data_IF_171183847674
#
_entry.id   IF_171183847674
#
_cell.length_a   1.000
_cell.length_b   1.000
_cell.length_c   1.000
_cell.angle_alpha   90.00
_cell.angle_beta   90.00
_cell.angle_gamma   90.00
#
_symmetry.space_group_name_H-M   'P 1'
#
loop_
_entity.id
_entity.type
_entity.pdbx_description
1 polymer ?
#
# COMPACT_ATOMS: atom_id res chain seq x y z
N UNK A 1 -12.02 14.56 -14.53
CA UNK A 1 -10.62 13.52 -14.42
C UNK A 1 -11.27 12.20 -13.63
N UNK A 2 -12.20 11.43 -13.92
CA UNK A 2 -12.75 10.38 -12.94
C UNK A 2 -11.55 8.88 -12.80
N UNK A 3 -10.73 9.04 -13.47
CA UNK A 3 -9.69 8.17 -13.61
C UNK A 3 -8.19 7.81 -12.75
N UNK A 4 -8.31 9.49 -12.42
CA UNK A 4 -6.90 9.38 -11.59
C UNK A 4 -7.49 8.98 -9.89
N UNK A 5 -6.53 8.76 -9.38
CA UNK A 5 -6.25 8.16 -8.08
C UNK A 5 -5.75 9.04 -7.17
N UNK A 6 -5.86 10.58 -7.31
CA UNK A 6 -5.81 11.53 -6.74
C UNK A 6 -6.72 11.71 -5.77
N UNK A 7 -6.99 10.47 -4.97
CA UNK A 7 -8.07 10.64 -3.88
C UNK A 7 -7.96 12.52 -3.22
N UNK A 8 -7.25 12.42 -2.32
CA UNK A 8 -6.73 13.98 -1.46
C UNK A 8 -7.21 15.36 -2.38
N UNK A 9 -7.06 15.20 -3.29
CA UNK A 9 -7.06 15.89 -5.00
C UNK A 9 -5.66 17.41 -4.38
N UNK A 10 -4.21 16.56 -4.18
CA UNK A 10 -3.22 17.07 -3.53
C UNK A 10 -1.98 17.49 -4.69
N UNK A 11 -2.60 17.15 -5.87
CA UNK A 11 -1.41 17.06 -7.04
C UNK A 11 -1.03 18.30 -7.58
N UNK A 12 -1.98 19.09 -7.38
CA UNK A 12 -1.68 21.29 -7.37
C UNK A 12 -1.58 21.69 -6.10
N UNK A 13 -1.51 20.95 -5.20
CA UNK A 13 -1.69 21.94 -3.76
C UNK A 13 -0.05 22.49 -3.69
N UNK A 14 -0.07 24.11 -3.61
CA UNK A 14 1.06 24.87 -3.68
C UNK A 14 2.11 24.81 -2.52
N UNK A 15 1.45 24.43 -1.10
CA UNK A 15 2.78 23.86 -0.23
C UNK A 15 3.30 22.60 -0.71
N UNK A 16 2.79 21.66 -1.56
CA UNK A 16 3.01 20.47 -1.94
C UNK A 16 4.72 20.95 -3.13
N UNK A 17 4.14 21.71 -3.91
CA UNK A 17 4.97 22.45 -5.45
C UNK A 17 5.95 23.15 -4.33
N UNK A 18 5.98 24.11 -3.35
CA UNK A 18 6.77 24.61 -2.91
C UNK A 18 8.23 24.29 -2.17
N UNK A 19 7.31 23.19 -1.50
CA UNK A 19 8.23 21.53 -0.37
C UNK A 19 8.95 21.21 -1.40
N UNK A 20 8.60 20.82 -2.55
CA UNK A 20 9.45 20.18 -3.61
C UNK A 20 10.40 20.92 -4.26
N UNK A 21 10.33 22.40 -4.54
CA UNK A 21 11.32 23.22 -5.12
C UNK A 21 12.01 23.64 -4.09
N UNK A 22 11.90 23.76 -2.77
CA UNK A 22 13.08 24.03 -1.56
C UNK A 22 14.06 22.57 -1.54
N UNK A 23 13.36 21.90 -1.40
CA UNK A 23 14.38 20.48 -1.40
C UNK A 23 15.24 20.71 -2.41
N UNK A 24 14.67 20.87 -3.71
CA UNK A 24 15.70 20.55 -4.98
C UNK A 24 16.63 21.85 -5.25
N UNK A 25 16.33 23.09 -4.27
CA UNK A 25 17.30 24.07 -4.09
C UNK A 25 18.37 23.51 -3.18
N UNK A 26 18.10 22.63 -2.00
CA UNK A 26 18.76 22.98 -1.27
C UNK A 26 19.60 21.44 -1.38
N UNK A 27 19.07 20.69 -2.08
CA UNK A 27 19.94 18.85 -2.45
C UNK A 27 20.25 18.45 -3.63
N UNK A 28 19.54 19.14 -4.64
CA UNK A 28 20.00 19.15 -5.91
C UNK A 28 18.78 17.92 -6.21
N UNK A 29 18.87 17.81 -7.99
CA UNK A 29 17.70 16.51 -8.22
C UNK A 29 18.08 15.56 -8.32
N UNK A 30 18.85 15.37 -7.41
CA UNK A 30 19.05 13.54 -6.93
C UNK A 30 20.65 12.79 -6.67
N UNK A 31 20.43 12.34 -5.97
CA UNK A 31 21.40 11.64 -5.09
C UNK A 31 22.68 11.03 -5.74
N UNK A 32 22.18 10.47 -7.52
CA UNK A 32 23.14 9.50 -8.08
C UNK A 32 23.53 8.40 -7.52
N UNK A 33 22.83 7.70 -6.46
CA UNK A 33 23.52 6.41 -5.96
C UNK A 33 21.89 6.18 -5.04
N UNK A 34 22.54 4.86 -4.71
CA UNK A 34 21.58 3.74 -3.87
C UNK A 34 21.78 4.52 -2.33
N UNK A 35 20.38 3.90 -1.53
CA UNK A 35 20.24 3.96 -0.19
C UNK A 35 21.39 3.80 0.64
N UNK A 36 22.53 2.89 0.33
CA UNK A 36 22.93 2.31 1.12
C UNK A 36 24.82 3.03 0.53
N UNK A 37 24.63 3.32 -0.23
CA UNK A 37 25.75 4.26 -0.60
C UNK A 37 25.46 5.33 -0.36
N UNK A 38 25.50 6.15 -1.30
CA UNK A 38 25.51 7.71 -0.78
C UNK A 38 24.04 8.43 -1.83
N UNK A 39 23.13 7.79 -1.38
CA UNK A 39 21.68 8.38 -1.07
C UNK A 39 20.72 8.63 -0.49
N UNK A 40 21.21 8.71 1.11
CA UNK A 40 20.39 8.79 2.03
C UNK A 40 20.68 10.17 2.70
N UNK A 41 19.63 10.62 2.35
CA UNK A 41 19.62 12.08 2.81
C UNK A 41 19.23 12.23 4.45
N UNK A 42 19.00 13.46 5.15
CA UNK A 42 17.85 14.05 6.14
C UNK A 42 16.70 13.83 6.28
N UNK A 43 15.74 14.21 5.05
CA UNK A 43 14.58 14.16 4.57
C UNK A 43 14.05 12.82 4.00
N UNK A 44 14.90 11.45 3.99
CA UNK A 44 14.95 10.23 3.64
C UNK A 44 14.15 9.55 5.12
N UNK A 45 15.19 9.81 5.81
CA UNK A 45 15.04 9.29 7.27
C UNK A 45 14.06 10.05 8.05
N UNK A 46 14.04 11.23 8.07
CA UNK A 46 12.91 11.56 8.46
C UNK A 46 11.04 11.49 7.81
N UNK A 47 11.15 11.33 6.57
CA UNK A 47 9.86 10.76 6.02
C UNK A 47 9.48 9.31 7.01
N UNK A 48 10.73 8.43 6.39
CA UNK A 48 10.54 7.03 7.19
C UNK A 48 10.06 7.11 8.37
N UNK A 49 10.78 7.91 9.77
CA UNK A 49 10.11 7.99 10.71
C UNK A 49 8.64 8.62 10.86
N UNK A 50 8.61 9.40 9.69
CA UNK A 50 6.96 9.98 10.05
C UNK A 50 5.96 9.01 9.67
N UNK A 51 6.34 8.20 8.39
CA UNK A 51 5.41 7.21 7.70
C UNK A 51 5.23 6.07 8.85
N UNK A 52 6.54 5.71 10.05
CA UNK A 52 6.00 4.66 11.03
C UNK A 52 5.38 4.86 12.08
N UNK A 53 5.86 6.52 12.47
CA UNK A 53 4.67 6.67 13.38
C UNK A 53 3.25 7.18 12.88
N UNK A 54 2.86 7.51 11.83
CA UNK A 54 1.62 7.62 10.86
C UNK A 54 0.85 6.50 11.21
N UNK A 55 1.65 5.23 10.57
CA UNK A 55 0.42 3.91 10.46
C UNK A 55 0.89 3.43 11.26
N UNK A 56 1.14 3.49 12.22
CA UNK A 56 1.84 3.14 14.01
C UNK A 56 2.13 1.75 14.13
N UNK A 57 3.61 1.58 13.13
CA UNK A 57 4.82 0.52 13.27
C UNK A 57 5.83 1.84 13.74
N UNK A 58 7.17 0.80 14.32
CA UNK A 58 8.37 0.82 14.50
C UNK A 58 9.17 1.60 13.87
N UNK A 59 9.16 1.13 12.61
CA UNK A 59 10.53 1.91 11.64
C UNK A 59 9.55 1.54 10.07
N UNK A 60 9.86 2.48 9.29
CA UNK A 60 9.94 2.13 7.88
C UNK A 60 10.98 2.35 6.83
N UNK A 61 10.58 1.52 5.46
CA UNK A 61 11.45 1.70 4.45
C UNK A 61 11.12 2.09 3.10
N UNK A 62 11.83 3.26 2.71
CA UNK A 62 11.21 4.25 1.36
C UNK A 62 11.64 3.10 0.23
N UNK A 63 10.81 3.26 -1.04
CA UNK A 63 11.22 2.83 -2.28
C UNK A 63 11.00 3.89 -3.69
N UNK A 64 11.78 3.41 -4.52
CA UNK A 64 11.48 4.75 -5.52
C UNK A 64 9.38 4.59 -5.99
N UNK A 65 9.36 3.40 -6.23
CA UNK A 65 7.65 3.07 -5.90
C UNK A 65 7.41 2.65 -5.25
N UNK A 66 5.78 1.93 -5.41
CA UNK A 66 5.21 1.28 -4.93
C UNK A 66 5.20 -0.16 -4.73
N UNK A 67 5.10 -0.24 -6.56
CA UNK A 67 5.50 -1.43 -7.13
C UNK A 67 6.80 -2.34 -6.74
N UNK A 68 7.66 -1.35 -6.95
CA UNK A 68 8.98 -1.93 -6.38
C UNK A 68 9.12 -2.34 -4.58
N UNK A 69 8.38 -1.96 -3.81
CA UNK A 69 8.15 -2.38 -2.71
C UNK A 69 8.06 -3.53 -2.43
N UNK A 70 6.48 -3.98 -3.52
CA UNK A 70 6.05 -5.41 -3.34
C UNK A 70 7.60 -6.31 -3.93
N UNK A 71 8.05 -5.99 -5.01
CA UNK A 71 8.97 -6.74 -5.59
C UNK A 71 10.29 -7.10 -4.74
N UNK A 72 10.63 -6.00 -4.00
CA UNK A 72 11.85 -5.71 -2.84
C UNK A 72 11.37 -6.56 -1.91
N UNK A 73 10.31 -6.17 -1.38
CA UNK A 73 10.08 -7.23 0.12
C UNK A 73 9.47 -8.32 0.10
N UNK A 74 8.47 -8.71 -0.51
CA UNK A 74 7.83 -9.89 -0.66
C UNK A 74 8.41 -11.19 -0.65
N UNK A 75 9.47 -11.29 -1.89
CA UNK A 75 10.73 -12.37 -1.96
C UNK A 75 11.60 -12.32 -0.81
N UNK A 76 11.46 -11.59 0.31
CA UNK A 76 12.96 -11.39 1.26
C UNK A 76 12.00 -12.06 2.63
N UNK A 77 10.70 -12.36 2.92
CA UNK A 77 10.24 -12.51 4.02
C UNK A 77 9.44 -14.49 3.92
N UNK A 78 9.79 -14.71 2.54
CA UNK A 78 9.53 -16.07 2.46
C UNK A 78 10.06 -16.64 1.71
N UNK A 79 10.99 -18.03 1.80
CA UNK A 79 11.75 -18.76 0.97
C UNK A 79 11.68 -20.06 0.75
N UNK A 80 12.52 -20.59 0.15
CA UNK A 80 12.65 -22.08 -0.37
C UNK A 80 11.67 -23.07 1.41
N UNK A 81 10.97 -23.85 0.86
CA UNK A 81 10.34 -24.16 2.49
C UNK A 81 8.89 -23.06 3.07
N UNK A 82 9.14 -22.32 2.49
CA UNK A 82 7.98 -21.18 3.21
C UNK A 82 6.61 -21.16 2.01
N UNK A 83 5.55 -20.58 2.25
CA UNK A 83 4.66 -20.26 1.52
C UNK A 83 4.20 -18.84 1.40
N UNK A 84 3.98 -18.16 0.61
CA UNK A 84 3.16 -17.27 -0.14
C UNK A 84 1.49 -17.47 0.08
N UNK A 85 0.76 -16.56 0.12
CA UNK A 85 -0.84 -17.24 0.14
C UNK A 85 -1.55 -15.66 -0.18
N UNK A 86 -2.22 -15.78 -1.44
CA UNK A 86 -2.65 -14.37 -2.16
C UNK A 86 -4.00 -14.28 -2.32
N UNK A 87 -4.71 -13.35 -2.59
CA UNK A 87 -5.99 -13.11 -3.07
C UNK A 87 -5.61 -13.33 -4.27
N UNK A 88 -6.48 -13.88 -5.44
CA UNK A 88 -6.62 -14.13 -6.70
C UNK A 88 -6.87 -12.74 -7.60
N UNK A 89 -7.17 -11.77 -6.65
CA UNK A 89 -7.34 -10.42 -7.48
C UNK A 89 -6.10 -9.48 -7.01
N UNK A 90 -5.26 -9.74 -6.35
CA UNK A 90 -4.45 -8.95 -5.46
C UNK A 90 -3.70 -8.58 -7.08
N UNK A 91 -3.04 -7.07 -6.77
CA UNK A 91 -2.53 -6.31 -7.49
C UNK A 91 -1.19 -6.78 -8.20
N UNK A 92 -1.03 -6.49 -9.62
CA UNK A 92 0.01 -7.29 -10.21
C UNK A 92 1.70 -7.28 -9.84
N UNK A 93 1.50 -6.11 -8.44
CA UNK A 93 3.31 -5.80 -8.36
C UNK A 93 3.31 -6.81 -7.21
N UNK A 94 2.13 -7.43 -6.44
CA UNK A 94 1.71 -8.84 -5.48
C UNK A 94 2.50 -9.86 -5.90
N UNK A 95 1.42 -10.14 -7.40
CA UNK A 95 1.73 -11.26 -8.31
C UNK A 95 3.60 -11.30 -8.63
N UNK A 96 3.79 -10.22 -9.05
CA UNK A 96 5.54 -10.29 -9.57
C UNK A 96 5.75 -10.40 -8.41
N UNK A 97 6.16 -9.72 -7.16
CA UNK A 97 6.82 -9.72 -5.56
C UNK A 97 6.70 -11.25 -5.78
N UNK A 98 5.72 -11.85 -5.21
CA UNK A 98 5.90 -13.46 -4.64
C UNK A 98 6.70 -14.32 -6.16
N UNK A 99 6.59 -14.26 -7.37
CA UNK A 99 7.25 -14.78 -8.42
C UNK A 99 8.69 -14.80 -8.16
N UNK A 100 9.51 -13.80 -7.47
CA UNK A 100 10.77 -13.54 -7.68
C UNK A 100 11.18 -14.04 -6.31
N UNK A 101 10.59 -14.40 -5.26
CA UNK A 101 10.20 -16.37 -4.33
C UNK A 101 10.38 -17.28 -4.65
N UNK A 102 11.40 -17.95 -3.62
CA UNK A 102 11.09 -19.36 -4.00
C UNK A 102 10.41 -20.27 -2.70
N UNK A 103 9.47 -19.42 -2.18
CA UNK A 103 8.57 -20.23 -1.61
C UNK A 103 7.49 -20.43 -2.45
N UNK A 104 6.68 -21.35 -1.93
CA UNK A 104 4.99 -22.29 -2.71
C UNK A 104 4.29 -20.80 -2.57
N UNK A 105 3.84 -20.79 -3.64
CA UNK A 105 2.63 -20.24 -4.00
C UNK A 105 1.48 -20.90 -3.90
N UNK A 106 0.41 -20.05 -3.13
CA UNK A 106 -0.75 -20.46 -2.67
C UNK A 106 -1.74 -19.53 -3.15
N UNK A 107 -2.81 -19.42 -3.63
CA UNK A 107 -4.09 -18.50 -3.96
C UNK A 107 -5.41 -18.78 -3.22
N UNK A 108 -5.93 -17.73 -2.68
CA UNK A 108 -7.25 -18.34 -2.72
C UNK A 108 -8.14 -17.58 -3.09
N UNK A 109 -9.72 -17.87 -3.39
CA UNK A 109 -10.49 -16.70 -4.27
C UNK A 109 -10.88 -16.03 -3.77
N UNK A 110 -11.05 -14.76 -4.33
CA UNK A 110 -11.14 -13.66 -3.85
C UNK A 110 -11.85 -13.56 -2.74
N UNK A 111 -11.51 -12.73 -1.50
CA UNK A 111 -12.24 -12.61 -0.31
C UNK A 111 -13.08 -13.86 0.30
N UNK A 112 -13.18 -14.98 -0.23
CA UNK A 112 -12.97 -16.18 0.94
C UNK A 112 -12.19 -16.84 1.88
N UNK A 113 -12.78 -16.40 2.81
CA UNK A 113 -11.61 -16.27 4.14
C UNK A 113 -11.83 -18.30 4.53
N UNK A 114 -12.85 -18.94 3.74
CA UNK A 114 -12.59 -20.73 3.97
C UNK A 114 -11.94 -21.04 3.34
N UNK A 115 -11.33 -20.73 1.91
CA UNK A 115 -10.59 -20.92 0.96
C UNK A 115 -9.37 -20.43 1.43
N UNK A 116 -9.17 -18.74 1.88
CA UNK A 116 -7.69 -18.79 2.48
C UNK A 116 -7.39 -20.17 4.14
N UNK A 117 -8.57 -20.22 4.11
CA UNK A 117 -8.37 -21.09 5.56
C UNK A 117 -7.76 -22.46 5.09
N UNK A 118 -8.40 -22.82 4.13
CA UNK A 118 -7.91 -24.29 3.59
C UNK A 118 -6.67 -24.10 3.02
N UNK A 119 -6.13 -23.48 2.54
CA UNK A 119 -4.98 -23.02 1.71
C UNK A 119 -3.91 -22.86 3.44
N UNK A 120 -4.13 -22.57 4.30
CA UNK A 120 -3.25 -22.62 4.72
C UNK A 120 -3.06 -23.82 5.78
N UNK A 121 -4.07 -25.19 6.03
CA UNK A 121 -4.10 -26.26 6.08
C UNK A 121 -2.99 -26.73 5.66
N UNK A 122 -3.09 -26.59 4.66
CA UNK A 122 -1.93 -27.30 3.72
C UNK A 122 -0.20 -26.86 3.53
N UNK A 123 -0.18 -26.04 5.17
CA UNK A 123 1.28 -25.37 4.94
C UNK A 123 1.72 -26.26 6.32
N UNK A 124 3.17 -26.64 6.04
CA UNK A 124 3.80 -27.35 7.15
C UNK A 124 3.89 -25.86 8.42
N UNK A 125 4.01 -27.10 10.13
CA UNK A 125 3.76 -26.04 10.84
C UNK A 125 4.29 -25.32 11.45
N UNK A 126 5.14 -25.42 11.10
CA UNK A 126 7.24 -24.79 11.66
C UNK A 126 7.84 -24.21 9.96
N UNK A 127 7.00 -23.59 8.95
CA UNK A 127 7.22 -23.50 7.50
C UNK A 127 6.52 -21.64 8.43
N UNK A 128 7.37 -20.46 7.48
CA UNK A 128 6.55 -19.18 7.55
C UNK A 128 5.74 -19.34 6.39
N UNK A 129 4.42 -18.44 6.82
CA UNK A 129 3.32 -18.52 5.85
C UNK A 129 3.02 -17.21 5.97
N UNK A 130 3.26 -16.71 4.82
CA UNK A 130 3.48 -15.19 4.23
C UNK A 130 1.74 -14.89 3.84
N UNK A 131 0.86 -14.03 4.71
CA UNK A 131 -0.12 -14.02 4.02
C UNK A 131 -0.33 -12.81 3.70
N UNK A 132 -0.25 -12.28 1.73
CA UNK A 132 0.03 -10.69 1.07
C UNK A 132 -1.87 -10.33 0.45
N UNK A 133 -2.35 -9.22 1.11
CA UNK A 133 -3.11 -8.79 0.32
C UNK A 133 -3.32 -7.45 0.59
N UNK A 134 -3.74 -7.25 -1.21
CA UNK A 134 -4.50 -5.43 -0.60
C UNK A 134 -5.48 -5.25 0.18
N UNK A 135 -5.66 -4.44 1.10
CA UNK A 135 -6.69 -3.43 1.79
C UNK A 135 -7.65 -3.39 1.25
N UNK A 136 -7.81 -2.60 -0.48
CA UNK A 136 -8.45 -2.06 -1.21
C UNK A 136 -8.07 -2.55 -2.65
N UNK A 137 -9.03 -3.23 -3.15
CA UNK A 137 -9.17 -4.04 -4.23
C UNK A 137 -9.06 -3.05 -5.49
N UNK A 138 -8.60 -2.47 -6.14
CA UNK A 138 -8.39 -1.87 -7.22
C UNK A 138 -9.15 -1.40 -8.70
N UNK A 139 -9.80 -3.09 -8.89
CA UNK A 139 -10.74 -3.06 -9.62
C UNK A 139 -12.01 -3.11 -9.38
N UNK A 140 -12.04 -3.73 -8.24
CA UNK A 140 -13.92 -4.02 -7.02
C UNK A 140 -13.58 -3.16 -6.63
N UNK A 141 -13.03 -2.21 -6.04
CA UNK A 141 -13.31 -1.09 -5.10
C UNK A 141 -13.68 -1.91 -3.60
N UNK A 142 -13.71 -3.02 -3.18
CA UNK A 142 -14.27 -3.84 -1.85
C UNK A 142 -13.15 -3.72 -1.10
N UNK A 143 -13.15 -4.09 0.31
CA UNK A 143 -12.50 -4.14 1.80
C UNK A 143 -11.77 -5.38 1.51
N UNK A 144 -10.42 -6.08 1.97
CA UNK A 144 -10.30 -7.31 2.39
C UNK A 144 -10.57 -7.42 3.79
N UNK A 145 -11.10 -8.29 4.13
CA UNK A 145 -11.94 -8.92 5.69
C UNK A 145 -10.84 -9.07 6.40
N UNK A 146 -9.96 -7.87 6.63
CA UNK A 146 -8.62 -8.02 7.69
C UNK A 146 -9.26 -8.41 9.17
N UNK A 147 -10.50 -8.61 9.46
CA UNK A 147 -10.58 -9.21 10.87
C UNK A 147 -10.32 -10.69 10.99
N UNK A 148 -10.85 -11.09 10.04
CA UNK A 148 -11.29 -12.41 9.71
C UNK A 148 -9.30 -13.12 8.97
N UNK A 149 -8.78 -12.68 8.70
CA UNK A 149 -7.34 -12.65 8.23
C UNK A 149 -6.86 -12.61 9.61
N UNK A 150 -6.72 -11.63 10.53
CA UNK A 150 -6.19 -11.46 11.50
C UNK A 150 -6.36 -12.59 12.51
N UNK A 151 -7.45 -13.39 12.22
CA UNK A 151 -7.86 -14.17 13.16
C UNK A 151 -7.71 -15.70 12.51
N UNK A 152 -7.33 -15.70 10.96
CA UNK A 152 -6.91 -16.97 10.76
C UNK A 152 -5.34 -17.16 10.66
N UNK A 153 -4.64 -15.73 11.29
CA UNK A 153 -3.38 -15.64 11.21
C UNK A 153 -2.35 -16.14 12.72
N UNK A 154 -3.74 -15.78 13.57
CA UNK A 154 -3.55 -15.93 15.35
C UNK A 154 -3.78 -17.44 15.09
N UNK A 155 -4.80 -18.64 14.45
CA UNK A 155 -4.85 -19.68 14.50
C UNK A 155 -3.89 -20.29 13.72
N UNK A 156 -3.06 -20.19 12.68
CA UNK A 156 -1.91 -20.63 11.72
C UNK A 156 -0.63 -20.17 11.76
N UNK A 157 -0.57 -19.48 12.91
CA UNK A 157 0.44 -18.60 13.47
C UNK A 157 1.63 -18.45 12.08
N UNK A 158 0.49 -17.59 11.50
CA UNK A 158 0.75 -17.20 10.14
C UNK A 158 1.42 -15.51 10.14
N UNK A 159 2.28 -14.97 8.95
CA UNK A 159 2.46 -13.44 8.83
C UNK A 159 1.67 -12.61 8.13
N UNK A 160 1.09 -11.29 8.10
CA UNK A 160 0.30 -10.55 7.49
C UNK A 160 1.50 -9.69 6.64
N UNK A 161 1.32 -9.86 6.06
CA UNK A 161 1.68 -8.14 5.07
C UNK A 161 0.50 -7.18 4.42
N UNK A 162 0.19 -5.95 4.68
CA UNK A 162 -1.37 -5.49 4.44
C UNK A 162 -0.91 -4.40 3.57
N UNK A 163 -0.91 -4.38 1.42
CA UNK A 163 -0.64 -3.25 0.81
C UNK A 163 -2.05 -2.28 1.08
N UNK A 164 -1.63 -1.15 1.54
CA UNK A 164 -2.76 0.30 1.80
C UNK A 164 -2.26 1.02 0.42
N UNK A 165 -1.73 0.82 -0.33
CA UNK A 165 -2.11 1.61 -1.68
C UNK A 165 -2.77 2.46 -1.38
N UNK A 166 -4.66 1.74 -1.83
CA UNK A 166 -5.78 2.48 -2.00
C UNK A 166 -6.41 2.62 -0.51
N UNK A 167 -6.00 2.40 0.54
CA UNK A 167 -6.17 2.55 1.74
C UNK A 167 -5.70 3.91 2.58
N UNK A 168 -4.22 4.06 2.05
CA UNK A 168 -3.94 5.30 2.77
C UNK A 168 -3.66 6.74 2.24
N UNK A 169 -4.89 7.34 3.14
CA UNK A 169 -5.64 8.67 2.84
C UNK A 169 -6.82 8.51 3.12
N UNK A 170 -7.32 7.47 2.61
CA UNK A 170 -8.94 7.05 2.56
C UNK A 170 -9.40 6.57 3.34
N UNK A 171 -9.53 5.20 4.01
CA UNK A 171 -9.83 5.03 5.22
C UNK A 171 -9.26 5.15 6.54
N UNK A 172 -9.67 5.01 8.10
CA UNK A 172 -9.29 5.40 9.15
C UNK A 172 -8.88 6.40 9.30
N UNK A 173 -8.39 6.62 10.98
CA UNK A 173 -8.46 8.40 11.72
C UNK A 173 -7.09 8.84 10.78
N UNK A 174 -7.72 9.98 10.29
CA UNK A 174 -6.85 10.91 9.36
C UNK A 174 -6.29 10.52 7.94
N UNK A 175 -6.84 9.30 7.48
CA UNK A 175 -6.63 8.23 6.36
C UNK A 175 -5.22 7.52 7.10
N UNK A 176 -4.92 6.90 8.05
CA UNK A 176 -4.17 5.69 8.40
C UNK A 176 -4.12 4.29 7.97
N UNK A 177 -5.31 3.80 7.18
CA UNK A 177 -5.43 3.12 6.27
C UNK A 177 -6.74 2.00 6.60
N UNK A 178 -6.78 1.22 6.17
CA UNK A 178 -7.65 0.26 6.38
C UNK A 178 -7.69 -0.80 7.83
N UNK A 179 -6.45 -1.04 8.15
CA UNK A 179 -5.69 -1.05 9.40
C UNK A 179 -6.51 -0.93 10.38
N UNK A 180 -6.05 0.25 10.48
CA UNK A 180 -6.84 1.57 11.12
C UNK A 180 -7.88 1.58 11.41
N UNK A 181 -8.80 1.51 10.04
CA UNK A 181 -10.38 1.45 10.13
C UNK A 181 -11.15 -0.19 10.65
N UNK A 182 -10.12 -1.09 10.69
CA UNK A 182 -10.85 -1.98 11.68
C UNK A 182 -10.07 -2.18 12.61
N UNK A 183 -9.74 -1.21 13.11
CA UNK A 183 -8.71 -1.44 14.18
C UNK A 183 -7.62 -2.59 14.79
N UNK A 184 -7.06 -3.17 13.73
CA UNK A 184 -6.44 -4.68 13.81
C UNK A 184 -4.72 -3.88 13.00
N UNK A 185 -4.23 -2.89 13.11
CA UNK A 185 -3.03 -2.65 12.84
C UNK A 185 -1.66 -2.87 13.77
N UNK A 186 -2.05 -3.11 15.25
CA UNK A 186 -1.24 -3.99 16.28
C UNK A 186 -0.99 -5.52 15.69
N UNK A 187 -2.42 -6.32 15.28
CA UNK A 187 -1.78 -7.30 14.58
C UNK A 187 -1.67 -7.81 13.13
N UNK A 188 -1.21 -6.62 12.41
CA UNK A 188 -0.44 -6.91 10.90
C UNK A 188 0.82 -6.56 11.53
N UNK A 189 1.61 -7.35 10.94
CA UNK A 189 3.32 -7.38 10.46
C UNK A 189 3.82 -6.47 9.79
N UNK A 190 3.31 -6.15 8.55
CA UNK A 190 3.79 -5.46 7.55
C UNK A 190 2.97 -4.85 7.14
N UNK A 191 2.80 -3.55 6.86
CA UNK A 191 2.45 -2.52 6.31
C UNK A 191 2.69 -1.74 5.03
N UNK A 192 2.50 -1.14 4.03
CA UNK A 192 3.07 -1.16 2.61
C UNK A 192 2.04 -0.25 2.29
N UNK A 193 2.68 1.01 1.80
CA UNK A 193 2.21 2.11 0.87
C UNK A 193 2.39 2.75 0.05
N UNK A 194 2.06 3.57 -0.73
CA UNK A 194 2.61 4.37 -2.24
C UNK A 194 2.25 5.67 -2.09
N UNK A 195 3.36 6.86 -1.96
CA UNK A 195 2.83 7.78 -2.79
C UNK A 195 2.34 8.19 -3.77
N UNK A 196 1.98 7.49 -4.86
CA UNK A 196 1.79 7.94 -6.53
C UNK A 196 -0.01 8.11 -6.40
N UNK A 197 -0.78 8.09 -5.50
CA UNK A 197 -1.90 7.91 -4.94
C UNK A 197 -2.24 9.27 -4.15
N UNK A 198 -2.73 9.20 -2.93
CA UNK A 198 -3.61 9.83 -1.85
C UNK A 198 -1.92 11.34 -1.43
N UNK A 199 -0.96 10.51 -1.29
CA UNK A 199 0.15 11.65 -0.99
C UNK A 199 0.68 12.44 -2.42
N UNK A 200 0.09 12.24 -3.45
CA UNK A 200 0.68 13.25 -4.44
C UNK A 200 1.64 13.17 -4.65
N UNK A 201 2.66 12.37 -4.81
CA UNK A 201 4.39 12.04 -5.13
C UNK A 201 4.52 10.99 -5.90
N UNK A 202 5.67 10.51 -5.90
CA UNK A 202 6.46 9.08 -6.17
C UNK A 202 7.36 8.73 -5.72
N UNK A 203 6.93 7.05 -5.52
CA UNK A 203 7.94 6.30 -4.14
C UNK A 203 6.93 5.12 -3.57
N UNK A 204 7.39 4.81 -2.57
CA UNK A 204 6.42 3.81 -1.63
C UNK A 204 7.03 3.23 -0.20
N UNK A 205 6.65 2.57 0.40
CA UNK A 205 7.28 2.54 1.67
C UNK A 205 6.60 1.32 2.30
N UNK A 206 7.60 0.33 2.90
CA UNK A 206 6.97 -0.92 3.36
C UNK A 206 7.31 0.07 5.05
N UNK A 207 6.25 -0.70 6.20
CA UNK A 207 6.72 -0.13 7.46
C UNK A 207 6.54 -1.51 8.31
N UNK A 208 6.89 -2.20 9.97
CA UNK A 208 7.13 -2.80 10.53
C UNK A 208 7.97 -3.01 11.56
N UNK A 209 7.91 -3.81 12.36
CA UNK A 209 8.62 -4.33 13.21
C UNK A 209 10.21 -3.78 12.64
N UNK A 210 11.43 -3.21 13.91
CA UNK A 210 12.42 -2.42 13.75
C UNK A 210 13.63 -3.78 12.62
N UNK A 211 13.19 -5.12 13.71
CA UNK A 211 14.17 -5.93 13.44
C UNK A 211 13.97 -6.69 12.07
N UNK A 212 12.43 -6.41 11.44
CA UNK A 212 12.48 -6.94 9.60
C UNK A 212 12.69 -5.95 8.79
N UNK A 213 12.28 -4.43 9.28
CA UNK A 213 12.77 -3.34 8.64
C UNK A 213 14.53 -3.09 8.24
N UNK A 214 15.23 -3.53 9.10
CA UNK A 214 16.97 -3.71 9.57
C UNK A 214 16.64 -4.91 8.06
N UNK A 215 15.95 -6.13 8.58
CA UNK A 215 16.63 -7.30 7.45
C UNK A 215 16.27 -6.56 5.81
N UNK A 216 15.28 -6.09 5.79
CA UNK A 216 14.62 -5.57 4.32
C UNK A 216 15.90 -4.51 3.87
N UNK A 217 16.38 -3.73 4.91
CA UNK A 217 17.28 -2.48 4.43
C UNK A 217 18.61 -3.40 3.89
N UNK A 218 19.12 -4.37 4.37
CA UNK A 218 20.13 -5.23 4.10
C UNK A 218 19.48 -6.41 2.90
N UNK A 219 18.56 -6.74 2.42
CA UNK A 219 18.23 -7.89 1.55
C UNK A 219 17.25 -7.65 0.74
N UNK A 220 16.41 -6.06 0.60
CA UNK A 220 15.86 -6.37 -0.46
C UNK A 220 15.85 -5.62 -1.66
N UNK A 221 15.97 -5.72 -2.62
CA UNK A 221 17.07 -6.31 -4.16
C UNK A 221 16.92 -4.53 -4.87
N UNK A 222 15.49 -4.28 -4.89
CA UNK A 222 14.92 -2.90 -4.96
C UNK A 222 14.95 -1.77 -4.71
N UNK A 223 15.88 -1.82 -2.66
CA UNK A 223 16.62 -0.71 -2.23
C UNK A 223 17.80 -0.80 -2.14
N UNK A 224 18.58 -2.10 -2.07
CA UNK A 224 19.74 -1.91 -2.38
C UNK A 224 20.02 -1.54 -3.55
N UNK A 225 19.81 -2.01 -5.06
CA UNK A 225 20.66 -1.68 -6.36
C UNK A 225 19.54 -0.82 -6.58
N UNK A 226 18.61 -0.04 -6.24
CA UNK A 226 17.98 1.25 -6.67
C UNK A 226 18.71 3.00 -6.48
N UNK A 227 18.41 3.31 -7.46
CA UNK A 227 18.86 4.82 -6.91
C UNK A 227 17.76 5.64 -6.19
N UNK A 228 17.72 5.85 -4.83
CA UNK A 228 17.28 6.94 -4.04
C UNK A 228 16.20 7.70 -4.63
N UNK A 229 15.00 7.58 -4.10
CA UNK A 229 14.13 8.84 -3.77
C UNK A 229 14.36 10.19 -4.38
N UNK A 230 14.36 11.09 -5.44
CA UNK A 230 14.72 12.49 -5.37
C UNK A 230 14.20 12.72 -4.42
N UNK A 231 14.96 14.27 -4.13
CA UNK A 231 14.46 15.15 -2.41
C UNK A 231 13.45 15.69 -3.09
N UNK A 232 13.01 16.15 -4.02
CA UNK A 232 11.94 16.79 -4.57
C UNK A 232 10.19 15.78 -4.40
N UNK A 233 10.59 14.80 -4.49
CA UNK A 233 9.56 13.40 -4.41
C UNK A 233 9.22 13.52 -2.74
N UNK A 234 10.03 13.09 -2.24
CA UNK A 234 10.56 12.99 -0.90
C UNK A 234 9.87 14.06 -0.05
N UNK A 235 9.96 15.55 0.14
CA UNK A 235 9.76 16.86 0.42
C UNK A 235 8.04 16.85 0.05
N UNK A 236 7.63 16.40 -1.15
CA UNK A 236 6.40 16.58 -1.70
C UNK A 236 5.35 15.63 -0.67
N UNK A 237 6.15 14.14 -0.90
CA UNK A 237 5.40 13.35 0.16
C UNK A 237 5.05 13.27 1.69
N UNK A 238 6.35 14.39 2.34
CA UNK A 238 6.01 14.66 3.18
C UNK A 238 5.46 15.65 3.63
N UNK A 239 5.18 16.65 3.06
CA UNK A 239 4.13 17.55 3.08
C UNK A 239 2.46 17.27 2.92
N UNK A 240 2.54 16.42 1.96
CA UNK A 240 1.56 15.60 2.21
C UNK A 240 0.91 15.08 3.19
N UNK A 241 1.81 14.22 3.69
CA UNK A 241 1.53 13.34 5.22
C UNK A 241 1.32 14.72 6.18
N UNK A 242 1.51 15.48 5.70
CA UNK A 242 1.21 16.66 7.19
C UNK A 242 -0.17 17.40 6.88
N UNK A 243 -0.11 17.56 5.61
CA UNK A 243 -1.75 17.43 5.26
C UNK A 243 -2.80 16.77 5.33
N UNK A 244 -1.99 15.50 5.93
CA UNK A 244 -3.36 14.57 5.97
C UNK A 244 -3.97 14.39 7.58
N UNK A 245 -2.18 14.99 8.52
CA UNK A 245 -2.40 14.81 9.94
C UNK A 245 -3.22 16.48 10.21
N UNK A 246 -3.60 17.26 9.35
CA UNK A 246 -3.64 18.66 9.86
C UNK A 246 -5.39 18.81 8.86
N UNK A 247 -5.95 18.38 8.39
CA UNK A 247 -6.89 18.60 7.12
C UNK A 247 -7.71 17.69 7.07
N UNK A 248 -8.34 16.72 8.54
CA UNK A 248 -9.27 15.85 8.23
C UNK A 248 -10.56 16.12 7.79
N UNK A 249 -10.75 17.13 7.35
CA UNK A 249 -11.44 17.80 6.04
C UNK A 249 -11.63 17.55 4.74
N UNK A 250 -10.52 17.06 4.34
CA UNK A 250 -10.24 16.57 2.92
C UNK A 250 -10.88 14.96 2.59
N UNK A 251 -10.97 13.96 3.76
CA UNK A 251 -11.08 13.00 4.30
C UNK A 251 -12.45 12.83 3.76
N UNK A 252 -13.13 13.87 4.59
CA UNK A 252 -14.74 13.78 5.20
C UNK A 252 -15.27 14.47 3.66
N UNK A 253 -14.50 15.20 2.83
CA UNK A 253 -15.14 15.68 1.41
C UNK A 253 -14.90 14.30 1.18
N UNK A 254 -13.78 13.92 0.53
CA UNK A 254 -13.81 12.53 -0.48
C UNK A 254 -15.41 11.66 0.33
N UNK A 255 -15.26 10.99 1.22
CA UNK A 255 -16.18 10.37 1.82
C UNK A 255 -17.87 10.70 1.14
N UNK A 256 -18.13 12.27 1.51
CA UNK A 256 -18.69 12.97 1.07
C UNK A 256 -19.48 12.65 -0.18
N UNK A 257 -18.69 13.12 -1.28
CA UNK A 257 -18.44 12.86 -2.67
C UNK A 257 -18.35 11.45 -2.76
N UNK A 258 -18.21 10.45 -2.42
CA UNK A 258 -18.15 9.01 -2.72
C UNK A 258 -19.25 8.66 -2.55
N UNK A 259 -20.29 8.42 -1.31
CA UNK A 259 -21.18 8.28 -0.48
C UNK A 259 -22.63 8.93 -1.76
N UNK A 260 -22.06 10.03 -2.64
CA UNK A 260 -23.49 10.32 -3.23
C UNK A 260 -23.22 10.18 -4.27
N UNK A 261 -21.90 9.60 -5.08
CA UNK A 261 -21.48 9.08 -6.39
C UNK A 261 -22.00 7.46 -6.19
N UNK A 262 -21.76 6.95 -5.24
CA UNK A 262 -22.46 5.05 -5.21
C UNK A 262 -23.78 5.49 -4.93
N UNK A 263 -24.63 6.30 -4.48
CA UNK A 263 -26.22 6.69 -4.79
C UNK A 263 -26.40 6.70 -5.53
N UNK A 264 -26.13 8.06 -6.42
CA UNK A 264 -26.28 8.19 -7.91
C UNK A 264 -26.38 7.21 -8.76
N UNK A 265 -25.39 6.43 -8.74
CA UNK A 265 -24.97 5.41 -9.86
C UNK A 265 -26.03 4.15 -9.81
N UNK A 266 -25.79 3.37 -8.20
CA UNK A 266 -27.60 2.98 -7.92
C UNK A 266 -28.60 2.88 -8.41
N UNK A 267 -28.73 4.69 -8.05
CA UNK A 267 -30.21 4.97 -8.26
C UNK A 267 -30.73 4.65 -10.11
N UNK A 268 -29.19 5.06 -10.52
CA UNK A 268 -29.45 5.16 -12.05
C UNK A 268 -29.45 4.00 -13.42
N UNK A 269 -29.39 2.52 -12.13
CA UNK A 269 -28.92 1.54 -12.72
C UNK A 269 -27.68 1.27 -13.31
N UNK A 270 -26.41 1.66 -12.87
CA UNK A 270 -25.22 1.30 -13.52
C UNK A 270 -25.07 -0.03 -12.43
N UNK A 271 -24.44 -0.92 -13.15
CA UNK A 271 -23.70 -1.98 -12.51
C UNK A 271 -22.21 -1.71 -12.20
N UNK A 272 -22.10 -1.17 -10.68
CA UNK A 272 -20.98 -0.98 -9.71
C UNK A 272 -20.18 -2.10 -8.90
N UNK A 273 -20.83 -3.04 -9.12
CA UNK A 273 -20.51 -4.14 -7.70
C UNK A 273 -20.78 -3.84 -6.12
N UNK A 274 -19.76 -3.88 -5.71
CA UNK A 274 -19.92 -4.45 -4.01
C UNK A 274 -18.77 -3.83 -3.45
N UNK A 275 -18.68 -1.97 -4.55
CA UNK A 275 -17.69 -1.71 -4.11
C UNK A 275 -18.12 -0.69 -2.41
N UNK A 276 -17.52 -0.56 -1.70
CA UNK A 276 -17.06 0.17 -0.73
C UNK A 276 -16.14 1.23 -0.32
N UNK A 277 -15.34 1.73 -1.42
CA UNK A 277 -14.48 2.65 -1.28
C UNK A 277 -14.94 3.41 -2.56
N UNK A 278 -14.06 5.11 -2.06
CA UNK A 278 -14.37 5.92 -3.77
C UNK A 278 -13.62 5.02 -4.95
N UNK A 279 -13.13 3.91 -5.02
CA UNK A 279 -13.08 3.35 -6.26
C UNK A 279 -14.31 2.77 -6.66
N UNK A 280 -15.13 3.18 -7.71
CA UNK A 280 -16.36 2.66 -7.97
C UNK A 280 -16.41 2.18 -9.81
N UNK A 281 -16.04 0.83 -10.01
CA UNK A 281 -15.99 0.10 -10.94
C UNK A 281 -17.58 0.53 -12.07
N UNK A 282 -17.45 1.02 -13.24
CA UNK A 282 -18.65 0.84 -14.16
C UNK A 282 -18.14 -0.34 -15.10
N UNK A 283 -19.04 -1.21 -14.69
CA UNK A 283 -19.50 -2.62 -15.72
C UNK A 283 -19.77 -2.34 -17.06
N UNK A 284 -18.80 -2.41 -17.93
CA UNK A 284 -19.56 -2.11 -19.40
C UNK A 284 -19.84 -3.73 -20.21
N UNK A 285 -18.60 -4.78 -19.56
CA UNK A 285 -18.69 -6.07 -20.04
C UNK A 285 -18.77 -6.36 -21.13
N UNK A 286 -18.13 -5.13 -22.17
CA UNK A 286 -18.03 -4.97 -23.44
C UNK A 286 -16.81 -4.39 -24.26
N UNK A 287 -15.94 -5.09 -24.10
CA UNK A 287 -14.61 -4.33 -24.96
C UNK A 287 -14.72 -2.97 -25.57
N UNK A 288 -15.32 -3.33 -26.25
CA UNK A 288 -15.37 -2.06 -28.09
C UNK A 288 -16.08 -0.82 -27.17
N UNK A 289 -16.96 -1.05 -26.51
CA UNK A 289 -17.98 0.02 -25.89
C UNK A 289 -17.32 0.50 -24.55
N UNK A 290 -16.30 -0.26 -23.93
CA UNK A 290 -15.10 0.46 -22.72
C UNK A 290 -14.89 1.20 -23.18
N UNK A 291 -13.90 0.68 -24.36
CA UNK A 291 -12.75 2.05 -25.55
C UNK A 291 -13.46 3.24 -26.24
N UNK A 292 -14.84 3.36 -26.11
CA UNK A 292 -15.31 4.24 -27.22
C UNK A 292 -15.44 5.36 -25.45
#
# INVERSE_FOLDING_TARGET
MFGSNSYMGLTHDQRIIDAAIAATRKYGTGCAGSRLLNGTLDIHVELEKELAEFVGKDEALCFSTGFTVNEGVIPQLAGRGDYIICDDRDHASIVDGRRLSFATQLKYKHNDMEALEKELQKCEPDAIKLIVVDSVFSMEGDLANLPEIVRLKKKYNATVYVDEAHGLGVFGRNGRGVCDHFGVTEDIDLIMGTFSKSLASIGGFVAGDKDVINWLRHNARSYIFQASNTPAATAAAMEALHIFKTEPERQENLWKITNYALKRFRETGFEIGETESPIIPLYVRDTDKTLR
#
